data_IF_658920770622
#
_entry.id   IF_658920770622
#
_cell.length_a   1.000
_cell.length_b   1.000
_cell.length_c   1.000
_cell.angle_alpha   90.00
_cell.angle_beta   90.00
_cell.angle_gamma   90.00
#
_symmetry.space_group_name_H-M   'P 1'
#
loop_
_entity.id
_entity.type
_entity.pdbx_description
1 polymer ?
#
# COMPACT_ATOMS: atom_id res chain seq x y z
N UNK A 1 -17.92 -12.28 1.93
CA UNK A 1 -17.17 -12.40 0.38
C UNK A 1 -16.14 -11.12 0.71
N UNK A 2 -15.28 -10.60 -0.12
CA UNK A 2 -13.98 -10.50 -0.26
C UNK A 2 -14.09 -9.24 -0.42
N UNK A 3 -13.82 -7.97 0.04
CA UNK A 3 -13.93 -6.46 -0.22
C UNK A 3 -13.78 -6.60 -1.73
N UNK A 4 -14.42 -5.99 -2.23
CA UNK A 4 -14.73 -5.75 -3.38
C UNK A 4 -13.13 -5.26 -4.59
N UNK A 5 -12.60 -4.79 -4.02
CA UNK A 5 -10.85 -3.96 -4.03
C UNK A 5 -10.30 -5.55 -4.51
N UNK A 6 -10.18 -6.57 -3.69
CA UNK A 6 -9.80 -7.47 -3.82
C UNK A 6 -10.19 -8.15 -4.70
N UNK A 7 -11.11 -8.39 -4.91
CA UNK A 7 -11.87 -9.06 -6.23
C UNK A 7 -11.35 -8.24 -7.32
N UNK A 8 -11.31 -7.14 -7.67
CA UNK A 8 -11.03 -6.25 -8.45
C UNK A 8 -9.67 -6.84 -8.95
N UNK A 9 -8.31 -6.79 -7.83
CA UNK A 9 -6.84 -7.12 -7.94
C UNK A 9 -6.84 -8.24 -8.24
N UNK A 10 -7.23 -9.55 -8.00
CA UNK A 10 -7.44 -11.31 -8.24
C UNK A 10 -8.19 -10.93 -9.33
N UNK A 11 -8.92 -9.96 -10.12
CA UNK A 11 -9.46 -10.38 -11.60
C UNK A 11 -8.26 -10.07 -12.77
N UNK A 12 -6.82 -9.63 -11.82
CA UNK A 12 -6.06 -8.81 -12.84
C UNK A 12 -6.22 -8.89 -14.09
N UNK A 13 -5.56 -8.71 -15.04
CA UNK A 13 -5.79 -8.65 -16.37
C UNK A 13 -7.28 -9.04 -16.99
N UNK A 14 -7.85 -9.57 -16.47
CA UNK A 14 -9.19 -10.21 -16.75
C UNK A 14 -10.61 -9.16 -15.90
N UNK A 15 -10.04 -8.00 -14.75
CA UNK A 15 -10.99 -7.09 -15.11
C UNK A 15 -11.30 -6.67 -15.56
N UNK A 16 -12.95 -6.55 -15.62
CA UNK A 16 -14.26 -5.67 -15.84
C UNK A 16 -14.07 -4.23 -15.53
N UNK A 17 -14.49 -3.43 -16.67
CA UNK A 17 -14.52 -1.95 -16.25
C UNK A 17 -14.57 -0.91 -14.76
N UNK A 18 -15.74 -2.03 -14.22
CA UNK A 18 -15.53 -1.55 -12.65
C UNK A 18 -14.15 -2.19 -11.87
N UNK A 19 -13.93 -3.04 -12.23
CA UNK A 19 -12.79 -3.22 -11.52
C UNK A 19 -11.65 -2.87 -11.58
N UNK A 20 -11.49 -2.54 -12.83
CA UNK A 20 -10.46 -1.84 -13.84
C UNK A 20 -10.16 0.03 -12.61
N UNK A 21 -11.08 0.42 -12.70
CA UNK A 21 -11.47 1.31 -11.76
C UNK A 21 -10.94 1.00 -10.31
N UNK A 22 -11.66 0.48 -9.24
CA UNK A 22 -11.07 -0.03 -8.35
C UNK A 22 -9.69 -0.38 -8.25
N UNK A 23 -8.88 -1.00 -9.45
CA UNK A 23 -7.37 -1.29 -9.60
C UNK A 23 -7.11 -0.32 -9.25
N UNK A 24 -7.29 1.25 -10.16
CA UNK A 24 -6.51 2.31 -10.13
C UNK A 24 -6.12 2.97 -8.79
N UNK A 25 -8.32 3.19 -8.26
CA UNK A 25 -8.16 4.24 -7.08
C UNK A 25 -7.84 3.16 -5.85
N UNK A 26 -7.45 1.96 -5.64
CA UNK A 26 -6.80 0.99 -5.22
C UNK A 26 -4.97 2.02 -4.72
N UNK A 27 -4.61 2.00 -6.01
CA UNK A 27 -2.80 2.73 -5.80
C UNK A 27 -3.38 4.01 -5.39
N UNK A 28 -4.38 5.24 -6.02
CA UNK A 28 -4.43 5.86 -6.13
C UNK A 28 -5.46 7.05 -5.24
N UNK A 29 -5.19 8.28 -4.79
CA UNK A 29 -6.42 9.17 -4.47
C UNK A 29 -7.02 9.78 -5.90
N UNK A 30 -8.72 9.77 -5.41
CA UNK A 30 -9.16 10.37 -6.69
C UNK A 30 -8.49 11.90 -7.48
N UNK A 31 -8.23 12.32 -5.97
CA UNK A 31 -7.63 13.74 -6.71
C UNK A 31 -6.41 13.38 -7.44
N UNK A 32 -5.59 12.12 -7.09
CA UNK A 32 -4.76 12.32 -8.05
C UNK A 32 -4.90 11.88 -9.42
N UNK A 33 -6.18 10.49 -9.57
CA UNK A 33 -6.95 10.26 -10.46
C UNK A 33 -6.54 11.65 -11.35
N UNK A 34 -7.66 12.15 -11.10
CA UNK A 34 -8.36 13.78 -11.51
C UNK A 34 -7.51 14.78 -12.13
N UNK A 35 -6.42 14.71 -11.33
CA UNK A 35 -5.66 16.11 -11.54
C UNK A 35 -4.01 16.06 -11.26
N UNK A 36 -3.39 14.71 -11.19
CA UNK A 36 -2.02 14.74 -10.79
C UNK A 36 -1.58 13.24 -11.94
N UNK A 37 -2.08 12.95 -13.42
CA UNK A 37 -2.48 12.15 -13.77
C UNK A 37 -0.69 12.00 -14.36
N UNK A 38 0.13 12.57 -14.19
CA UNK A 38 1.91 12.56 -14.20
C UNK A 38 2.19 11.46 -13.51
N UNK A 39 1.61 11.47 -12.44
CA UNK A 39 2.26 10.38 -11.30
C UNK A 39 1.77 8.96 -11.80
N UNK A 40 0.23 8.92 -11.92
CA UNK A 40 0.15 7.43 -12.62
C UNK A 40 0.90 7.19 -13.96
N UNK A 41 0.63 7.71 -15.13
CA UNK A 41 1.59 7.96 -15.95
C UNK A 41 2.71 7.35 -15.86
N UNK A 42 3.64 8.02 -14.88
CA UNK A 42 4.81 7.23 -14.14
C UNK A 42 4.99 6.00 -14.20
N UNK A 43 3.90 5.79 -12.95
CA UNK A 43 3.75 4.73 -12.46
C UNK A 43 3.47 3.41 -13.58
N UNK A 44 2.21 3.82 -14.52
CA UNK A 44 2.37 2.85 -15.75
C UNK A 44 3.20 2.40 -16.63
N UNK A 45 4.34 3.87 -17.00
CA UNK A 45 5.16 3.51 -17.52
C UNK A 45 6.26 2.53 -16.65
N UNK A 46 6.67 2.52 -15.43
CA UNK A 46 7.60 1.48 -14.54
C UNK A 46 7.19 0.30 -15.06
N UNK A 47 5.77 0.20 -14.65
CA UNK A 47 5.27 -1.42 -14.56
C UNK A 47 5.09 -1.93 -16.11
N UNK A 48 5.11 -1.26 -17.06
CA UNK A 48 5.22 -1.57 -18.27
C UNK A 48 6.80 -2.30 -18.73
N UNK A 49 7.52 -1.61 -17.88
CA UNK A 49 9.09 -2.52 -18.28
C UNK A 49 9.02 -3.52 -17.85
N UNK A 50 8.49 -4.18 -16.99
CA UNK A 50 8.44 -5.43 -15.81
C UNK A 50 7.71 -6.22 -15.72
N UNK A 51 6.90 -6.80 -17.26
CA UNK A 51 5.30 -7.28 -16.65
C UNK A 51 5.60 -8.69 -15.87
N UNK A 52 4.89 -8.94 -15.02
CA UNK A 52 5.15 -9.75 -14.15
C UNK A 52 4.07 -10.81 -15.06
N UNK A 53 4.12 -12.02 -15.17
CA UNK A 53 3.85 -13.12 -15.70
C UNK A 53 2.47 -13.99 -15.14
N UNK A 54 1.62 -13.51 -15.11
CA UNK A 54 0.14 -13.83 -14.68
C UNK A 54 0.11 -14.97 -13.95
N UNK A 55 0.77 -16.53 -13.97
CA UNK A 55 1.61 -16.91 -13.01
C UNK A 55 2.08 -16.99 -11.80
N UNK A 56 3.08 -16.23 -11.92
CA UNK A 56 3.89 -15.30 -11.13
C UNK A 56 3.06 -14.14 -10.37
N UNK A 57 2.18 -13.58 -10.68
CA UNK A 57 0.90 -12.61 -9.87
C UNK A 57 -0.12 -13.61 -9.07
N UNK A 58 -0.05 -14.67 -9.63
CA UNK A 58 -1.22 -15.71 -8.87
C UNK A 58 -0.45 -15.88 -7.56
N UNK A 59 0.61 -16.41 -7.77
CA UNK A 59 1.34 -16.81 -6.92
C UNK A 59 2.08 -16.28 -5.44
N UNK A 60 2.06 -14.83 -6.16
CA UNK A 60 2.24 -13.47 -5.12
C UNK A 60 0.63 -14.00 -4.23
N UNK A 61 -0.44 -13.57 -4.92
CA UNK A 61 -1.60 -13.09 -4.06
C UNK A 61 -2.31 -14.24 -3.23
N UNK A 62 -1.61 -15.79 -3.55
CA UNK A 62 -1.52 -16.90 -2.99
C UNK A 62 -0.96 -16.49 -1.51
N UNK A 63 0.85 -16.26 -2.00
CA UNK A 63 1.17 -15.92 -0.53
C UNK A 63 0.34 -14.68 0.35
N UNK A 64 0.59 -13.67 -0.23
CA UNK A 64 -0.17 -12.25 0.37
C UNK A 64 -1.68 -12.85 1.24
N UNK A 65 -2.38 -13.60 0.62
CA UNK A 65 -3.62 -13.88 1.34
C UNK A 65 -3.82 -15.13 2.36
N UNK A 66 -2.60 -15.91 2.50
CA UNK A 66 -2.20 -16.87 3.32
C UNK A 66 -1.54 -16.28 4.96
N UNK A 67 -1.16 -14.94 4.57
CA UNK A 67 0.00 -14.26 5.72
C UNK A 67 -0.51 -13.63 6.68
N UNK A 68 -0.14 -14.20 7.81
CA UNK A 68 -0.50 -13.77 8.95
C UNK A 68 0.69 -13.77 9.99
N UNK A 69 1.16 -12.95 10.20
CA UNK A 69 2.02 -13.08 11.58
C UNK A 69 1.72 -11.92 12.62
N UNK A 70 0.13 -11.43 12.79
CA UNK A 70 -0.23 -10.63 14.12
C UNK A 70 0.17 -10.95 15.20
N UNK A 71 0.07 -12.40 15.39
CA UNK A 71 0.60 -12.67 16.74
C UNK A 71 1.90 -12.85 17.31
N UNK A 72 2.97 -12.15 16.18
CA UNK A 72 4.23 -12.49 16.64
C UNK A 72 4.80 -10.64 16.59
N UNK A 73 4.20 -9.53 16.54
CA UNK A 73 4.08 -8.58 16.22
C UNK A 73 4.46 -8.22 17.53
N UNK A 74 4.42 -8.67 18.62
CA UNK A 74 4.97 -8.06 19.99
C UNK A 74 6.01 -8.77 20.61
N UNK A 75 6.61 -9.36 19.26
CA UNK A 75 7.71 -9.93 19.71
C UNK A 75 9.46 -9.23 18.88
N UNK A 76 8.80 -7.80 17.80
CA UNK A 76 9.19 -6.98 17.52
C UNK A 76 10.27 -6.06 18.92
N UNK A 77 11.58 -5.92 18.80
CA UNK A 77 11.89 -5.26 20.08
C UNK A 77 12.75 -4.21 19.50
N UNK A 78 13.10 -3.70 18.07
CA UNK A 78 13.68 -2.61 17.63
C UNK A 78 12.63 -1.56 17.39
N UNK A 79 13.32 -0.15 17.22
CA UNK A 79 12.60 0.77 17.24
C UNK A 79 12.05 0.50 15.36
N UNK A 80 10.52 0.89 15.65
CA UNK A 80 9.24 0.80 14.36
C UNK A 80 9.03 1.53 13.66
N UNK A 81 8.70 2.04 12.56
CA UNK A 81 7.77 3.09 12.11
C UNK A 81 6.88 2.38 11.30
N UNK A 82 5.69 2.81 11.45
CA UNK A 82 4.53 2.19 10.75
C UNK A 82 3.45 3.45 9.44
N UNK A 83 4.13 3.32 8.66
CA UNK A 83 3.05 4.40 7.46
C UNK A 83 2.24 3.94 6.46
N UNK A 84 1.03 4.94 6.35
CA UNK A 84 0.22 4.11 5.72
C UNK A 84 -0.36 5.66 4.37
N UNK A 85 -0.93 5.51 3.90
CA UNK A 85 -1.85 6.20 3.00
C UNK A 85 -3.38 6.58 3.34
N UNK A 86 -3.83 7.98 4.35
CA UNK A 86 -5.47 7.79 5.13
C UNK A 86 -6.29 7.16 3.88
N UNK A 87 -6.10 7.58 2.29
CA UNK A 87 -7.26 7.19 1.49
C UNK A 87 -6.88 5.65 0.97
N UNK A 88 -6.08 4.64 1.24
CA UNK A 88 -5.75 3.23 0.85
C UNK A 88 -7.20 2.82 1.22
N UNK A 89 -8.10 1.84 0.33
CA UNK A 89 -9.21 1.21 0.39
C UNK A 89 -8.34 -0.28 -0.30
N UNK A 90 -7.33 -0.49 -0.25
CA UNK A 90 -6.82 -1.50 -0.28
C UNK A 90 -6.19 -2.42 0.86
N UNK A 91 -5.56 -1.70 1.28
CA UNK A 91 -5.10 -1.85 3.22
C UNK A 91 -5.53 -0.53 4.13
N UNK A 92 -6.44 -0.67 4.70
CA UNK A 92 -7.26 0.38 5.40
C UNK A 92 -5.97 1.28 6.65
N UNK A 93 -5.94 2.27 6.90
CA UNK A 93 -5.55 2.57 8.01
C UNK A 93 -5.78 1.98 9.07
N UNK A 94 -6.28 1.62 9.17
CA UNK A 94 -7.07 0.81 10.77
C UNK A 94 -5.68 -0.05 11.26
N UNK A 95 -5.51 -1.08 9.78
CA UNK A 95 -4.36 -1.97 10.14
C UNK A 95 -3.08 -1.93 10.68
N UNK A 96 -2.91 -0.71 10.02
CA UNK A 96 -1.43 0.17 10.64
C UNK A 96 -1.73 0.77 12.16
N UNK A 97 -3.09 0.90 12.53
CA UNK A 97 -3.17 1.20 13.82
C UNK A 97 -3.35 -0.21 14.87
N UNK A 98 -3.31 -1.21 14.18
CA UNK A 98 -3.69 -2.33 15.18
C UNK A 98 -2.06 -2.57 15.07
N UNK A 99 -1.46 -2.62 14.34
CA UNK A 99 0.14 -2.81 13.77
C UNK A 99 0.70 -2.42 14.89
N UNK A 100 0.70 -0.83 15.33
CA UNK A 100 1.31 0.03 15.96
C UNK A 100 1.14 -0.11 17.00
N UNK A 101 -0.26 -0.71 17.44
CA UNK A 101 -0.85 -1.21 18.93
C UNK A 101 -0.25 -2.46 19.33
N UNK A 102 0.63 -3.03 18.58
CA UNK A 102 0.70 -4.70 19.24
C UNK A 102 2.60 -4.57 19.43
N UNK A 103 3.37 -3.51 18.51
CA UNK A 103 4.71 -3.03 18.67
C UNK A 103 4.92 -2.34 19.92
N UNK A 104 5.52 -2.85 20.82
CA UNK A 104 5.97 -1.91 21.73
C UNK A 104 7.44 -0.69 21.22
N UNK A 105 6.57 0.60 21.36
CA UNK A 105 7.60 1.76 20.87
C UNK A 105 7.31 1.74 19.34
N UNK A 106 6.64 1.14 18.75
CA UNK A 106 6.39 1.82 17.30
C UNK A 106 5.47 2.64 17.09
N UNK A 107 6.01 3.73 16.90
CA UNK A 107 5.78 5.04 15.40
C UNK A 107 4.53 5.22 14.62
N UNK A 108 3.35 5.48 14.50
CA UNK A 108 2.52 5.07 13.53
C UNK A 108 1.96 6.30 12.56
N UNK A 109 2.34 6.52 11.87
CA UNK A 109 2.08 8.09 10.81
C UNK A 109 1.56 7.76 9.69
N UNK A 110 -0.09 8.61 9.71
CA UNK A 110 -0.19 7.92 8.81
C UNK A 110 -0.69 9.91 7.73
N UNK A 111 -0.44 9.23 6.75
CA UNK A 111 -0.11 10.34 5.69
C UNK A 111 -0.97 10.82 4.41
N UNK A 112 -1.15 11.73 3.77
CA UNK A 112 -2.16 11.69 2.74
C UNK A 112 -2.09 11.02 1.34
N UNK A 113 -2.86 10.53 1.04
CA UNK A 113 -2.80 9.26 -0.42
C UNK A 113 -3.35 8.07 -0.29
N UNK A 114 -3.52 6.89 -1.42
CA UNK A 114 -3.87 5.53 -1.29
C UNK A 114 -2.95 4.73 -0.83
N UNK A 115 -2.83 3.79 -1.73
CA UNK A 115 -2.04 2.46 -1.44
C UNK A 115 -0.36 2.48 -2.28
N UNK A 116 -0.47 3.62 -2.96
CA UNK A 116 1.04 4.24 -3.21
C UNK A 116 1.24 5.81 -2.59
N UNK A 117 0.34 5.79 -1.81
CA UNK A 117 0.73 7.59 -0.74
C UNK A 117 2.64 7.94 -1.21
N UNK A 118 3.32 6.70 -1.04
CA UNK A 118 4.56 7.30 -0.80
C UNK A 118 5.04 7.62 -2.41
N UNK A 119 3.87 7.41 -3.68
CA UNK A 119 4.24 7.77 -4.80
C UNK A 119 4.12 9.35 -5.16
N UNK A 120 2.51 9.30 -4.56
CA UNK A 120 1.34 10.85 -4.35
C UNK A 120 2.05 11.82 -3.61
N UNK A 121 2.95 11.84 -2.29
CA UNK A 121 3.58 12.57 -1.35
C UNK A 121 4.84 12.07 -1.21
N UNK A 122 5.80 11.89 -2.03
CA UNK A 122 7.17 11.59 -1.70
C UNK A 122 8.07 12.64 -0.81
N UNK A 123 7.27 13.61 -0.74
CA UNK A 123 8.43 14.78 0.23
C UNK A 123 7.93 14.28 1.90
N UNK A 124 6.81 14.02 2.14
CA UNK A 124 6.05 13.41 3.68
C UNK A 124 6.68 12.44 3.71
N UNK A 125 6.74 11.28 2.51
CA UNK A 125 7.40 10.21 3.21
C UNK A 125 8.50 10.02 3.12
N UNK A 126 9.12 10.47 2.63
CA UNK A 126 10.76 10.55 2.91
C UNK A 126 11.53 11.50 3.92
N UNK A 127 10.72 12.52 4.10
CA UNK A 127 10.52 13.35 5.46
C UNK A 127 10.50 11.98 6.67
N UNK A 128 9.41 11.78 6.71
CA UNK A 128 8.94 11.01 7.86
C UNK A 128 10.09 9.20 8.06
N UNK A 129 10.71 9.29 6.90
CA UNK A 129 11.32 7.74 6.86
C UNK A 129 12.59 8.37 7.22
N UNK A 130 13.34 9.38 6.79
CA UNK A 130 14.69 10.05 7.31
C UNK A 130 14.81 10.69 8.40
N UNK A 131 13.36 11.72 8.93
CA UNK A 131 13.46 12.01 10.19
C UNK A 131 13.78 10.13 11.46
N UNK A 132 13.17 9.19 11.34
CA UNK A 132 12.91 8.13 12.18
C UNK A 132 14.49 7.75 12.04
N UNK A 133 14.91 7.21 10.85
CA UNK A 133 16.41 6.96 10.55
C UNK A 133 16.99 7.74 11.53
N UNK A 134 17.22 9.08 11.31
CA UNK A 134 18.29 9.66 11.99
C UNK A 134 18.08 9.80 13.74
N UNK A 135 16.66 9.92 14.03
CA UNK A 135 16.59 9.59 15.21
C UNK A 135 16.89 8.07 16.34
N UNK A 136 16.94 7.51 15.09
CA UNK A 136 17.59 5.81 15.71
C UNK A 136 18.87 5.43 15.15
N UNK A 137 19.59 6.24 14.49
CA UNK A 137 21.00 5.65 13.97
C UNK A 137 22.15 5.71 14.45
#
# INVERSE_FOLDING_TARGET
>A
AAPPVIEALVAAENANPEQRKLQIRSGFTENAIANRREIIERHEKVRAQYLIPPFAYRRQLQAVMGFDASARLNSIRVPTLVLTGTDDILVPPANSRLIGGKISGATVKELPGAHQFFTEYPREFNQAVIEFVKAHA
#
